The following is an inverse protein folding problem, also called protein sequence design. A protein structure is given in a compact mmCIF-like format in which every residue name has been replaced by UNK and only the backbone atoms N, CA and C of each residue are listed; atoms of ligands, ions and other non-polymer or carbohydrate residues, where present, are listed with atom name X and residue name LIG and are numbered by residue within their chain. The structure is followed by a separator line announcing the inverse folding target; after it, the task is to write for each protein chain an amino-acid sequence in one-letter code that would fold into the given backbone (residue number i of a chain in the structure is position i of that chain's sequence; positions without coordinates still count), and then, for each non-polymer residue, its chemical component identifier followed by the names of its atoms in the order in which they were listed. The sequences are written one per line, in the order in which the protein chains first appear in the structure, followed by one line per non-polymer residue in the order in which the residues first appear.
data_IF_377698058276
#
_entry.id   IF_377698058276
#
_cell.length_a   1.000
_cell.length_b   1.000
_cell.length_c   1.000
_cell.angle_alpha   90.00
_cell.angle_beta   90.00
_cell.angle_gamma   90.00
#
_symmetry.space_group_name_H-M   'P 1'
#
loop_
_entity.id
_entity.type
_entity.pdbx_description
1 polymer ?
#
# COMPACT_ATOMS: atom_id res chain seq x y z
N UNK A 1 19.98 46.94 -0.10
CA UNK A 1 18.86 46.24 -0.13
C UNK A 1 19.65 45.04 -1.21
N UNK A 2 19.73 43.66 -0.44
CA UNK A 2 20.44 42.72 -1.09
C UNK A 2 19.52 41.37 -0.64
N UNK A 3 18.92 41.29 -1.08
CA UNK A 3 17.76 39.83 -0.94
C UNK A 3 18.58 38.33 -1.06
N UNK A 4 18.19 37.87 0.33
CA UNK A 4 18.70 36.73 0.51
C UNK A 4 17.79 35.39 -0.59
N UNK A 5 17.83 35.22 -1.54
CA UNK A 5 16.90 34.27 -1.81
C UNK A 5 17.31 32.48 -1.54
N UNK A 6 16.29 32.33 -0.47
CA UNK A 6 16.36 31.16 0.00
C UNK A 6 15.67 30.00 -1.28
N UNK A 7 16.50 29.23 -1.79
CA UNK A 7 15.69 28.40 -2.71
C UNK A 7 15.43 27.13 -1.96
N UNK A 8 14.12 26.86 -1.44
CA UNK A 8 13.99 26.04 -1.48
C UNK A 8 13.44 24.60 -2.31
N UNK A 9 15.10 23.39 -2.64
CA UNK A 9 14.29 22.18 -3.19
C UNK A 9 13.44 21.55 -2.75
N UNK A 10 11.87 21.80 -3.31
CA UNK A 10 10.96 20.37 -3.32
C UNK A 10 12.04 19.32 -3.98
N UNK A 11 12.75 18.70 -2.98
CA UNK A 11 13.01 17.09 -3.78
C UNK A 11 11.74 16.05 -3.76
N UNK A 12 11.14 16.29 -4.65
CA UNK A 12 9.93 15.10 -4.55
C UNK A 12 10.55 13.74 -5.08
N UNK A 13 10.41 13.17 -4.40
CA UNK A 13 10.81 11.70 -4.37
C UNK A 13 9.84 11.17 -4.70
N UNK A 14 9.70 11.06 -6.36
CA UNK A 14 8.67 10.21 -6.83
C UNK A 14 9.22 8.48 -6.30
N UNK A 15 8.81 8.08 -5.57
CA UNK A 15 9.30 6.36 -5.11
C UNK A 15 9.15 5.90 -6.23
N UNK A 16 10.06 5.13 -7.21
CA UNK A 16 9.56 4.50 -8.12
C UNK A 16 8.67 2.99 -7.55
N UNK A 17 7.41 2.84 -7.98
CA UNK A 17 6.38 2.15 -7.65
C UNK A 17 7.28 0.52 -8.62
N UNK A 18 7.82 0.11 -8.10
CA UNK A 18 8.21 -1.44 -8.52
C UNK A 18 6.66 -1.87 -8.46
N UNK A 19 6.51 -2.55 -9.51
CA UNK A 19 5.13 -3.53 -10.29
C UNK A 19 4.44 -3.89 -8.87
N UNK A 20 5.32 -4.83 -7.86
CA UNK A 20 4.33 -5.32 -6.98
C UNK A 20 4.58 -5.02 -5.65
N UNK A 21 5.26 -3.82 -5.40
CA UNK A 21 5.37 -3.47 -4.25
C UNK A 21 5.43 -2.08 -3.78
N UNK A 22 5.07 -1.20 -2.96
CA UNK A 22 4.91 -0.62 -2.42
C UNK A 22 4.94 0.14 -0.97
N UNK A 23 5.93 1.09 -0.62
CA UNK A 23 6.53 1.88 0.56
C UNK A 23 5.87 3.35 0.36
N UNK A 24 5.09 2.93 1.62
CA UNK A 24 4.20 4.42 2.27
C UNK A 24 4.75 5.27 3.36
N UNK A 25 5.73 6.17 3.12
CA UNK A 25 6.95 6.80 3.95
C UNK A 25 6.31 8.23 4.59
N UNK A 26 5.06 8.41 4.35
CA UNK A 26 4.50 9.17 4.78
C UNK A 26 2.68 9.43 5.29
N UNK A 27 2.21 9.74 6.63
CA UNK A 27 0.41 9.21 7.21
C UNK A 27 0.21 10.21 5.49
N UNK A 28 -1.23 9.59 5.63
CA UNK A 28 -2.32 10.04 4.12
C UNK A 28 -1.77 9.98 3.11
N UNK A 29 -0.30 9.69 2.55
CA UNK A 29 -0.17 9.32 1.14
C UNK A 29 -0.43 8.07 0.83
N UNK A 30 -1.35 8.22 -0.17
CA UNK A 30 -1.93 6.56 -0.49
C UNK A 30 -1.19 6.40 -1.96
N UNK A 31 -1.49 4.96 -2.11
CA UNK A 31 -0.44 4.07 -3.35
C UNK A 31 -1.83 3.41 -3.85
N UNK A 32 -1.44 3.26 -5.01
CA UNK A 32 -2.49 1.86 -5.55
C UNK A 32 -1.72 0.94 -6.26
N UNK A 33 -1.91 -0.32 -5.95
CA UNK A 33 -1.72 -1.36 -6.25
C UNK A 33 -2.40 -1.99 -7.15
N UNK A 34 -2.08 -2.97 -8.49
CA UNK A 34 -2.50 -4.27 -9.37
C UNK A 34 -2.04 -5.12 -8.83
N UNK A 35 -2.76 -6.42 -8.87
CA UNK A 35 -2.43 -7.71 -8.52
C UNK A 35 -3.41 -8.44 -9.48
N UNK A 36 -3.22 -8.78 -10.73
CA UNK A 36 -4.67 -9.53 -11.59
C UNK A 36 -5.67 -8.64 -12.07
N UNK A 37 -6.83 -9.60 -11.52
CA UNK A 37 -8.00 -8.79 -11.45
C UNK A 37 -8.42 -7.87 -10.16
N UNK A 38 -7.52 -7.74 -9.54
CA UNK A 38 -7.58 -6.89 -8.15
C UNK A 38 -6.66 -5.59 -8.08
N UNK A 39 -7.60 -4.35 -7.93
CA UNK A 39 -7.01 -3.24 -8.05
C UNK A 39 -7.53 -2.64 -5.91
N UNK A 40 -5.89 -2.36 -5.61
CA UNK A 40 -6.12 -1.68 -4.05
C UNK A 40 -5.60 -0.55 -4.03
N UNK A 41 -6.29 0.59 -3.30
CA UNK A 41 -5.61 1.39 -3.03
C UNK A 41 -5.52 1.43 -1.17
N UNK A 42 -4.16 2.07 -1.20
CA UNK A 42 -3.69 1.68 0.16
C UNK A 42 -3.62 3.31 0.78
N UNK A 43 -3.40 3.23 2.02
CA UNK A 43 -2.91 4.62 2.77
C UNK A 43 -2.90 4.05 4.32
N UNK A 44 -2.15 4.78 4.70
CA UNK A 44 -2.02 4.91 6.69
C UNK A 44 -2.25 5.92 7.19
N UNK A 45 -2.75 6.11 8.74
CA UNK A 45 -3.16 7.19 9.81
C UNK A 45 -2.03 7.09 10.77
N UNK A 46 -1.60 8.29 11.18
CA UNK A 46 -0.83 8.16 12.81
C UNK A 46 -2.15 8.10 13.84
N UNK A 47 -2.18 7.03 14.60
CA UNK A 47 -2.91 6.60 15.33
C UNK A 47 -1.68 6.19 17.18
N UNK A 48 -1.31 7.57 17.42
CA UNK A 48 -0.20 7.48 18.33
C UNK A 48 0.73 6.75 18.18
N UNK A 49 1.02 5.61 19.21
CA UNK A 49 2.12 3.87 18.86
C UNK A 49 1.82 3.58 17.63
N UNK A 50 0.58 3.07 17.45
CA UNK A 50 -0.11 2.65 16.29
C UNK A 50 -0.41 3.07 15.01
N UNK A 51 0.02 2.52 13.62
CA UNK A 51 -0.12 3.18 12.52
C UNK A 51 -1.79 2.03 12.03
N UNK A 52 -3.07 3.28 11.76
CA UNK A 52 -4.03 2.95 11.39
C UNK A 52 -3.83 1.91 9.46
N UNK A 53 -3.65 1.32 9.27
CA UNK A 53 -3.11 0.94 7.49
C UNK A 53 -4.87 0.92 7.20
N UNK A 54 -5.50 1.58 5.87
CA UNK A 54 -6.68 1.12 5.42
C UNK A 54 -6.26 0.83 4.21
N UNK A 55 -6.80 0.13 3.53
CA UNK A 55 -6.73 -0.90 2.59
C UNK A 55 -8.13 -0.71 1.50
N UNK A 56 -8.13 -0.30 0.45
CA UNK A 56 -10.11 -0.28 -0.50
C UNK A 56 -9.77 -0.89 -1.87
N UNK A 57 -10.36 -2.30 -1.78
CA UNK A 57 -10.02 -2.87 -3.10
C UNK A 57 -11.27 -3.27 -3.65
N UNK A 58 -11.05 -3.74 -4.86
CA UNK A 58 -12.24 -4.41 -6.24
C UNK A 58 -11.16 -5.40 -7.00
N UNK A 59 -12.32 -6.49 -6.97
CA UNK A 59 -11.92 -7.84 -7.27
C UNK A 59 -11.91 -8.27 -8.81
N UNK A 60 -12.46 -6.69 -9.87
CA UNK A 60 -12.44 -6.45 -10.99
C UNK A 60 -14.16 -7.43 -11.59
N UNK A 61 -14.51 -7.80 -10.49
CA UNK A 61 -16.15 -8.59 -10.73
C UNK A 61 -17.14 -7.39 -11.12
N UNK A 62 -18.08 -7.32 -12.18
CA UNK A 62 -18.86 -6.33 -12.75
C UNK A 62 -19.91 -6.08 -11.83
N UNK A 63 -19.86 -4.97 -11.05
CA UNK A 63 -20.68 -4.37 -10.00
C UNK A 63 -20.66 -5.10 -8.31
N UNK A 64 -19.56 -5.22 -8.23
CA UNK A 64 -18.93 -5.51 -6.71
C UNK A 64 -18.45 -4.14 -6.50
N UNK A 65 -19.13 -3.61 -5.09
CA UNK A 65 -18.71 -2.72 -4.16
C UNK A 65 -17.27 -3.09 -3.60
N UNK A 66 -16.35 -1.77 -3.30
CA UNK A 66 -15.42 -1.75 -3.04
C UNK A 66 -15.19 -2.15 -1.63
N UNK A 67 -14.57 -3.66 -1.33
CA UNK A 67 -14.31 -3.91 -0.19
C UNK A 67 -13.51 -3.05 0.74
N UNK A 68 -12.90 -3.17 1.87
CA UNK A 68 -12.39 -2.26 2.61
C UNK A 68 -12.09 -3.11 3.86
N UNK A 69 -10.50 -3.02 4.16
CA UNK A 69 -9.63 -3.98 5.00
C UNK A 69 -8.78 -2.73 5.90
N UNK A 70 -8.96 -2.82 7.80
CA UNK A 70 -8.57 -1.59 8.65
C UNK A 70 -7.02 -2.52 9.53
N UNK A 71 -5.99 -2.51 9.31
CA UNK A 71 -5.44 -2.94 10.05
C UNK A 71 -4.73 -1.95 11.07
N UNK A 72 -4.45 -2.41 12.31
CA UNK A 72 -3.66 -1.59 13.71
C UNK A 72 -2.37 -2.21 13.16
N UNK A 73 -1.25 -1.76 13.00
CA UNK A 73 0.15 -2.10 13.13
C UNK A 73 0.97 -0.94 14.44
N UNK A 74 1.51 -1.95 15.08
CA UNK A 74 2.74 -1.69 15.81
C UNK A 74 4.12 -1.74 15.37
N UNK A 75 5.21 -1.22 15.48
CA UNK A 75 6.24 -1.27 14.69
C UNK A 75 6.81 -2.67 14.68
N UNK A 76 7.28 -3.42 13.56
CA UNK A 76 7.58 -4.50 13.44
C UNK A 76 6.32 -5.75 13.20
N UNK A 77 5.40 -5.41 12.97
CA UNK A 77 4.38 -6.00 12.73
C UNK A 77 4.40 -6.29 11.20
N UNK A 78 3.89 -7.40 10.53
CA UNK A 78 4.15 -8.24 9.40
C UNK A 78 2.51 -8.96 9.46
N UNK A 79 1.38 -8.81 8.66
CA UNK A 79 -0.28 -8.96 8.57
C UNK A 79 -0.12 -9.73 6.86
N UNK A 80 -0.05 -10.95 6.83
CA UNK A 80 -0.68 -11.65 5.44
C UNK A 80 -2.11 -12.03 5.47
N UNK A 81 -2.31 -11.42 4.22
CA UNK A 81 -4.24 -11.28 3.89
C UNK A 81 -4.46 -11.98 2.96
N UNK A 82 -5.64 -13.17 2.46
CA UNK A 82 -5.83 -13.35 1.14
C UNK A 82 -7.27 -12.26 1.27
N UNK A 83 -7.79 -12.08 0.10
CA UNK A 83 -9.01 -11.31 -0.26
C UNK A 83 -10.23 -12.29 -0.56
N UNK A 84 -11.03 -11.52 0.24
CA UNK A 84 -12.18 -12.44 -0.67
C UNK A 84 -12.97 -11.78 -1.67
N UNK A 85 -13.29 -12.95 -2.50
CA UNK A 85 -14.22 -12.45 -3.93
C UNK A 85 -12.81 -12.65 -5.25
N UNK A 86 -11.21 -12.66 -4.36
CA UNK A 86 -9.99 -13.05 -5.30
C UNK A 86 -9.04 -13.93 -4.45
N UNK A 87 -9.46 -15.41 -4.65
CA UNK A 87 -9.00 -16.57 -4.29
C UNK A 87 -7.22 -16.46 -5.04
N UNK A 88 -6.28 -16.76 -4.12
CA UNK A 88 -4.85 -17.04 -4.67
C UNK A 88 -4.32 -16.06 -4.58
N UNK A 89 -4.89 -15.12 -4.79
CA UNK A 89 -4.23 -12.98 -4.19
C UNK A 89 -3.77 -12.85 -3.05
N UNK A 90 -2.65 -12.49 -2.84
CA UNK A 90 -2.48 -12.47 -1.14
C UNK A 90 -1.64 -11.12 -1.12
N UNK A 91 -2.10 -10.23 -0.12
CA UNK A 91 -1.38 -8.98 0.20
C UNK A 91 -0.79 -9.00 1.37
N UNK A 92 0.38 -8.19 1.86
CA UNK A 92 1.31 -8.53 2.47
C UNK A 92 1.77 -6.95 3.71
N UNK A 93 0.91 -6.87 4.22
CA UNK A 93 1.60 -5.28 5.02
C UNK A 93 2.87 -5.46 6.15
N UNK A 94 3.43 -4.66 6.46
CA UNK A 94 4.53 -4.61 6.86
C UNK A 94 4.88 -3.42 7.44
N UNK A 95 4.84 -2.71 9.11
CA UNK A 95 5.31 -1.52 9.18
C UNK A 95 7.11 -2.21 9.95
N UNK A 96 7.70 -1.09 9.36
CA UNK A 96 8.98 -0.87 9.87
C UNK A 96 9.58 0.66 10.22
N UNK A 97 9.69 0.88 11.26
CA UNK A 97 9.53 2.38 12.04
C UNK A 97 8.27 3.42 11.06
N UNK A 98 8.93 3.98 10.30
CA UNK A 98 7.59 5.10 10.10
C UNK A 98 6.79 5.22 8.83
N UNK A 99 7.22 3.82 8.28
CA UNK A 99 7.19 3.11 6.88
C UNK A 99 6.09 2.03 7.18
N UNK A 100 4.88 2.29 6.04
CA UNK A 100 4.40 0.86 5.80
C UNK A 100 4.86 0.42 4.29
N UNK A 101 5.39 -1.18 4.37
CA UNK A 101 5.38 -1.30 2.82
C UNK A 101 4.11 -2.19 2.67
N UNK A 102 3.41 -2.60 1.56
CA UNK A 102 2.48 -3.65 0.53
C UNK A 102 3.14 -4.25 -0.37
N UNK A 103 2.83 -5.31 0.14
CA UNK A 103 3.17 -6.61 -1.00
C UNK A 103 2.55 -7.21 -1.81
N UNK A 104 2.32 -7.43 -3.11
CA UNK A 104 1.69 -8.80 -3.76
C UNK A 104 2.35 -9.78 -3.87
N UNK A 105 1.38 -10.68 -3.75
CA UNK A 105 2.20 -12.29 -3.95
C UNK A 105 0.53 -13.00 -4.65
N UNK A 106 0.77 -13.49 -5.98
CA UNK A 106 -0.32 -14.13 -6.34
C UNK A 106 0.66 -15.80 -6.19
N UNK A 107 -0.48 -16.19 -5.59
CA UNK A 107 0.05 -17.79 -5.40
C UNK A 107 -1.50 -18.52 -6.42
N UNK A 108 -0.59 -19.44 -7.16
CA UNK A 108 -1.50 -20.07 -8.25
C UNK A 108 -1.32 -19.71 -9.59
N UNK A 109 -0.24 -18.38 -10.29
CA UNK A 109 0.03 -18.22 -11.53
C UNK A 109 0.17 -19.86 -12.11
N UNK A 110 -0.11 -20.38 -13.55
CA UNK A 110 0.13 -21.50 -13.90
C UNK A 110 1.52 -21.19 -14.58
N UNK A 111 2.19 -22.47 -13.66
CA UNK A 111 3.53 -22.80 -14.52
C UNK A 111 3.09 -22.37 -16.17
N UNK A 112 3.84 -21.45 -16.99
CA UNK A 112 3.74 -21.40 -18.24
C UNK A 112 4.75 -22.66 -18.33
N UNK A 113 3.67 -23.78 -19.49
CA UNK A 113 4.46 -24.42 -20.00
C UNK A 113 5.49 -24.14 -21.01
#
# INVERSE_FOLDING_TARGET
MKTILAAALLAATSGAALADDVTLSAPLTGATLHEGPVDMSVYWTDKAEVYEVVATYLTGLRGEEPARLVLLMQDGDRATLGLPGAPGYHFTFQRSGDQVMVSTHAYGAPLTN
#
